data_IF_143022176887
#
_entry.id   IF_143022176887
#
_cell.length_a   1.000
_cell.length_b   1.000
_cell.length_c   1.000
_cell.angle_alpha   90.00
_cell.angle_beta   90.00
_cell.angle_gamma   90.00
#
_symmetry.space_group_name_H-M   'P 1'
#
loop_
_entity.id
_entity.type
_entity.pdbx_description
1 polymer ?
#
# COMPACT_ATOMS: atom_id res chain seq x y z
N UNK A 1 36.58 -10.06 -3.76
CA UNK A 1 35.99 -9.53 -2.14
C UNK A 1 34.48 -9.16 -2.79
N UNK A 2 33.30 -10.33 -2.65
CA UNK A 2 32.31 -10.59 -3.71
C UNK A 2 30.77 -10.62 -2.74
N UNK A 3 30.71 -9.53 -2.83
CA UNK A 3 28.82 -9.20 -1.61
C UNK A 3 27.89 -9.83 -2.85
N UNK A 4 27.15 -10.70 -2.47
CA UNK A 4 26.06 -11.24 -2.43
C UNK A 4 25.66 -10.88 -3.41
N UNK A 5 25.13 -11.88 -4.28
CA UNK A 5 23.47 -12.77 -4.89
C UNK A 5 23.08 -13.62 -4.24
N UNK A 6 22.18 -13.38 -3.49
CA UNK A 6 20.82 -13.69 -3.17
C UNK A 6 19.53 -13.12 -2.67
N UNK A 7 19.64 -12.08 -3.79
CA UNK A 7 18.70 -10.80 -3.46
C UNK A 7 17.00 -11.06 -3.75
N UNK A 8 17.24 -11.77 -4.79
CA UNK A 8 15.86 -11.83 -5.89
C UNK A 8 15.09 -12.18 -5.23
N UNK A 9 14.79 -13.42 -4.20
CA UNK A 9 13.86 -14.48 -3.28
C UNK A 9 13.46 -13.54 -2.34
N UNK A 10 14.15 -12.80 -1.65
CA UNK A 10 13.98 -12.35 -0.16
C UNK A 10 13.16 -10.55 -0.80
N UNK A 11 13.42 -10.02 -1.70
CA UNK A 11 12.78 -9.12 -2.08
C UNK A 11 11.19 -9.62 -2.95
N UNK A 12 11.39 -10.67 -3.39
CA UNK A 12 9.77 -10.96 -3.40
C UNK A 12 9.06 -11.75 -2.70
N UNK A 13 9.64 -12.19 -1.40
CA UNK A 13 8.49 -12.25 -0.67
C UNK A 13 8.29 -11.20 0.19
N UNK A 14 9.35 -9.99 0.57
CA UNK A 14 8.87 -8.66 0.85
C UNK A 14 7.57 -8.47 0.03
N UNK A 15 7.66 -8.35 -1.06
CA UNK A 15 6.63 -7.69 -1.67
C UNK A 15 5.09 -8.24 -1.66
N UNK A 16 5.31 -9.43 -1.62
CA UNK A 16 4.22 -10.55 -1.59
C UNK A 16 3.73 -10.49 0.22
N UNK A 17 4.52 -10.37 0.92
CA UNK A 17 4.30 -10.18 2.38
C UNK A 17 3.23 -8.59 2.86
N UNK A 18 3.78 -7.57 2.27
CA UNK A 18 3.18 -6.40 1.90
C UNK A 18 1.73 -6.16 1.33
N UNK A 19 1.85 -6.53 -0.07
CA UNK A 19 0.58 -6.83 -0.69
C UNK A 19 -0.43 -7.46 0.17
N UNK A 20 -0.15 -9.09 0.81
CA UNK A 20 -0.96 -9.70 1.26
C UNK A 20 -1.67 -8.78 2.76
N UNK A 21 -0.59 -7.68 3.67
CA UNK A 21 -0.84 -7.24 4.44
C UNK A 21 -1.66 -5.95 3.99
N UNK A 22 -1.81 -5.47 2.78
CA UNK A 22 -2.91 -4.41 2.44
C UNK A 22 -3.72 -5.15 2.14
N UNK A 23 -3.91 -6.49 1.64
CA UNK A 23 -5.12 -7.04 1.28
C UNK A 23 -5.99 -6.86 2.73
N UNK A 24 -5.27 -7.20 3.33
CA UNK A 24 -6.07 -7.98 4.71
C UNK A 24 -6.77 -6.88 5.75
N UNK A 25 -5.87 -5.52 5.67
CA UNK A 25 -6.02 -4.61 6.18
C UNK A 25 -7.01 -3.84 5.48
N UNK A 26 -7.37 -3.93 4.13
CA UNK A 26 -8.37 -3.68 3.46
C UNK A 26 -9.77 -4.33 3.69
N UNK A 27 -9.47 -5.50 3.81
CA UNK A 27 -11.02 -6.68 4.15
C UNK A 27 -11.24 -5.92 5.43
N UNK A 28 -10.29 -5.98 6.06
CA UNK A 28 -10.49 -5.67 7.96
C UNK A 28 -11.42 -4.45 7.67
N UNK A 29 -11.22 -2.94 6.99
CA UNK A 29 -11.73 -2.12 6.71
C UNK A 29 -12.98 -2.46 6.21
N UNK A 30 -13.10 -3.09 5.54
CA UNK A 30 -14.23 -3.14 4.79
C UNK A 30 -15.42 -3.78 5.10
N UNK A 31 -15.06 -5.07 6.05
CA UNK A 31 -15.95 -5.95 6.96
C UNK A 31 -15.90 -4.78 8.76
N UNK A 32 -15.00 -4.76 8.91
CA UNK A 32 -15.22 -3.88 10.18
C UNK A 32 -15.52 -2.54 10.21
N UNK A 33 -15.85 -2.05 8.85
CA UNK A 33 -16.07 -0.49 8.71
C UNK A 33 -16.57 0.08 10.14
N UNK A 34 -18.11 0.01 10.88
CA UNK A 34 -18.72 -0.02 11.69
C UNK A 34 -18.31 0.14 13.24
N UNK A 35 -17.54 -1.06 13.52
CA UNK A 35 -16.86 -1.17 14.76
C UNK A 35 -15.49 0.40 15.01
N UNK A 36 -14.73 -0.46 13.42
CA UNK A 36 -13.81 0.84 13.43
C UNK A 36 -13.72 2.03 13.25
N UNK A 37 -14.94 2.33 12.69
CA UNK A 37 -15.11 3.73 12.33
C UNK A 37 -15.17 4.48 14.10
N UNK A 38 -15.97 3.80 15.01
CA UNK A 38 -16.00 4.32 16.30
C UNK A 38 -14.88 4.25 17.24
N UNK A 39 -14.43 3.17 16.75
CA UNK A 39 -13.17 3.23 17.46
C UNK A 39 -11.74 3.99 17.21
N UNK A 40 -11.72 4.61 15.75
CA UNK A 40 -10.82 5.35 15.23
C UNK A 40 -11.39 7.07 15.24
N UNK A 41 -12.73 7.28 15.35
CA UNK A 41 -12.56 8.52 15.33
C UNK A 41 -12.86 9.03 13.63
N UNK A 42 -13.27 8.14 12.53
CA UNK A 42 -13.02 8.58 11.53
C UNK A 42 -14.15 8.04 10.73
N UNK A 43 -15.14 8.97 9.75
CA UNK A 43 -16.29 8.43 9.38
C UNK A 43 -15.83 7.21 8.56
N UNK A 44 -17.39 6.52 8.54
CA UNK A 44 -17.60 5.11 8.18
C UNK A 44 -16.90 5.16 6.38
N UNK A 45 -17.19 6.09 5.44
CA UNK A 45 -17.15 5.86 4.37
C UNK A 45 -16.12 5.72 3.79
N UNK A 46 -15.04 6.83 4.57
CA UNK A 46 -13.86 6.85 4.76
C UNK A 46 -12.89 5.71 4.57
N UNK A 47 -13.59 4.97 6.11
CA UNK A 47 -13.04 3.65 5.87
C UNK A 47 -13.53 2.89 4.83
N UNK A 48 -14.57 2.74 4.31
CA UNK A 48 -14.60 2.02 2.84
C UNK A 48 -14.25 1.84 1.94
N UNK A 49 -13.88 3.18 1.64
CA UNK A 49 -13.07 3.62 0.22
C UNK A 49 -11.56 3.53 0.77
N UNK A 50 -10.76 3.69 2.17
CA UNK A 50 -9.53 3.00 2.50
C UNK A 50 -10.02 1.53 2.17
N UNK A 51 -10.73 1.03 2.14
CA UNK A 51 -10.21 -0.93 2.16
C UNK A 51 -10.50 -1.06 0.99
N UNK A 52 -11.22 -0.28 -0.22
CA UNK A 52 -11.41 -0.22 -1.32
C UNK A 52 -10.03 -0.06 -2.19
N UNK A 53 -9.03 0.71 -1.93
CA UNK A 53 -8.08 1.42 -2.29
C UNK A 53 -6.78 0.55 -1.98
N UNK A 54 -6.83 0.26 -0.71
CA UNK A 54 -6.15 -0.92 0.08
C UNK A 54 -6.33 -2.60 -0.86
N UNK A 55 -7.28 -2.66 -1.22
CA UNK A 55 -7.99 -4.22 -2.10
C UNK A 55 -7.13 -4.40 -3.46
N UNK A 56 -7.37 -2.74 -3.98
CA UNK A 56 -7.15 -2.50 -5.37
C UNK A 56 -5.73 -2.81 -5.51
N UNK A 57 -4.59 -1.84 -4.27
CA UNK A 57 -3.12 -2.05 -4.39
C UNK A 57 -2.16 -3.18 -4.10
N UNK A 58 -3.14 -3.44 -2.53
CA UNK A 58 -2.39 -5.41 -2.57
C UNK A 58 -2.77 -5.94 -3.81
N UNK A 59 -4.03 -6.07 -3.93
CA UNK A 59 -3.86 -6.71 -5.78
C UNK A 59 -3.31 -6.63 -6.56
N UNK A 60 -2.96 -5.66 -6.54
CA UNK A 60 -1.84 -5.03 -7.80
C UNK A 60 -0.13 -5.47 -7.34
N UNK A 61 0.26 -5.59 -6.30
CA UNK A 61 1.46 -5.98 -5.96
C UNK A 61 1.83 -7.38 -5.90
N UNK A 62 0.78 -8.10 -5.22
CA UNK A 62 0.37 -9.44 -5.55
C UNK A 62 0.79 -9.89 -7.08
N UNK A 63 -0.16 -9.68 -7.60
CA UNK A 63 -0.05 -9.18 -9.52
C UNK A 63 1.62 -9.17 -9.53
N UNK A 64 2.16 -7.99 -9.41
CA UNK A 64 3.40 -7.69 -9.90
C UNK A 64 4.90 -8.49 -9.47
N UNK A 65 4.47 -8.78 -8.16
CA UNK A 65 5.69 -9.73 -7.36
C UNK A 65 5.38 -10.97 -8.18
N UNK A 66 4.67 -11.71 -8.74
CA UNK A 66 4.75 -12.89 -9.74
C UNK A 66 5.30 -12.74 -11.12
N UNK A 67 5.56 -11.29 -11.61
CA UNK A 67 6.11 -11.46 -12.82
C UNK A 67 7.55 -10.81 -13.20
N UNK A 68 7.48 -9.87 -11.85
CA UNK A 68 9.19 -9.34 -11.84
C UNK A 68 9.41 -8.47 -10.75
N UNK A 69 10.54 -8.96 -9.93
CA UNK A 69 11.66 -8.62 -8.31
C UNK A 69 11.96 -7.06 -9.34
N UNK A 70 11.38 -6.03 -9.39
CA UNK A 70 11.82 -4.29 -9.19
C UNK A 70 11.86 -3.59 -8.33
N UNK A 71 13.19 -3.48 -8.56
CA UNK A 71 14.00 -2.60 -7.74
C UNK A 71 13.35 -0.98 -7.55
N UNK A 72 12.34 -0.52 -7.95
CA UNK A 72 11.46 0.14 -8.53
C UNK A 72 10.00 0.34 -7.13
N UNK A 73 9.77 -0.99 -7.35
CA UNK A 73 8.42 -1.74 -6.41
C UNK A 73 9.23 -1.03 -4.71
N UNK A 74 10.57 -2.10 -4.60
CA UNK A 74 10.95 -1.55 -3.35
C UNK A 74 11.27 -0.07 -2.90
N UNK A 75 11.78 0.97 -3.36
CA UNK A 75 11.59 2.01 -3.25
C UNK A 75 10.57 2.71 -3.23
N UNK A 76 9.02 2.37 -3.91
CA UNK A 76 7.79 3.15 -3.78
C UNK A 76 7.80 2.38 -2.31
N UNK A 77 7.65 1.27 -2.28
CA UNK A 77 7.29 0.55 -0.67
C UNK A 77 7.81 1.63 0.39
N UNK A 78 9.24 1.67 0.44
CA UNK A 78 9.95 2.31 1.68
C UNK A 78 9.47 3.73 1.63
N UNK A 79 8.96 4.12 0.49
CA UNK A 79 7.91 5.45 0.08
C UNK A 79 6.60 5.40 1.01
N UNK A 80 6.21 4.75 0.60
CA UNK A 80 5.02 4.74 1.31
C UNK A 80 4.57 4.20 2.61
N UNK A 81 5.61 3.46 3.58
CA UNK A 81 5.77 2.90 4.60
C UNK A 81 6.29 4.34 5.47
N UNK A 82 7.48 4.72 4.72
CA UNK A 82 7.69 5.88 5.11
C UNK A 82 6.37 7.25 5.80
N UNK A 83 5.46 7.62 5.20
CA UNK A 83 4.91 8.32 4.66
C UNK A 83 3.68 8.08 5.20
N UNK A 84 3.36 6.61 5.45
CA UNK A 84 1.80 5.83 6.38
C UNK A 84 2.63 5.83 8.14
N UNK A 85 4.21 5.70 8.55
CA UNK A 85 4.65 6.23 9.51
C UNK A 85 4.31 7.20 9.91
N UNK A 86 4.62 8.33 8.98
CA UNK A 86 4.07 10.27 9.41
C UNK A 86 2.88 10.34 9.38
N UNK A 87 1.79 9.58 8.66
CA UNK A 87 0.40 9.82 8.80
C UNK A 87 0.07 9.54 10.37
N UNK A 88 0.49 8.10 10.67
CA UNK A 88 0.39 7.57 12.27
C UNK A 88 1.00 8.13 12.93
N UNK A 89 1.67 8.82 13.10
CA UNK A 89 3.02 9.68 14.03
C UNK A 89 1.82 10.97 14.20
N UNK A 90 1.33 11.94 12.81
CA UNK A 90 0.65 13.10 13.28
C UNK A 90 -0.93 12.53 13.61
N UNK A 91 -1.66 11.44 13.31
CA UNK A 91 -2.98 11.12 13.76
C UNK A 91 -2.66 10.68 15.92
N UNK A 92 -1.59 10.21 15.79
CA UNK A 92 -1.17 10.17 17.38
C UNK A 92 -1.05 11.32 17.80
N UNK A 93 -0.22 12.28 17.30
CA UNK A 93 -0.12 13.56 17.60
C UNK A 93 -1.35 14.68 17.92
N UNK A 94 -2.57 14.45 17.20
CA UNK A 94 -3.68 14.89 17.03
C UNK A 94 -4.76 15.00 18.17
N UNK A 95 -4.79 12.99 18.35
CA UNK A 95 -4.88 12.63 19.48
C UNK A 95 -4.68 13.28 20.98
N UNK A 96 -3.61 13.48 21.03
CA UNK A 96 -2.64 13.00 22.30
C UNK A 96 -2.51 14.69 22.40
N UNK A 97 -3.00 16.05 21.83
CA UNK A 97 -3.32 17.22 22.16
C UNK A 97 -5.27 17.51 22.08
N UNK A 98 -5.54 16.11 21.91
CA UNK A 98 -6.93 16.38 22.74
C UNK A 98 -8.29 16.34 21.04
N UNK A 99 -7.54 16.98 19.89
CA UNK A 99 -8.21 16.79 18.68
C UNK A 99 -8.86 15.30 18.46
N UNK A 100 -10.28 15.68 17.72
CA UNK A 100 -10.63 14.26 16.98
C UNK A 100 -10.62 13.95 16.19
N UNK A 101 -9.57 14.41 15.37
CA UNK A 101 -9.60 14.52 13.44
C UNK A 101 -8.51 13.04 13.36
N UNK A 102 -7.50 12.69 14.54
CA UNK A 102 -6.54 11.76 14.59
C UNK A 102 -6.77 10.60 13.62
N UNK A 103 -7.78 9.86 13.81
CA UNK A 103 -7.96 8.71 12.35
C UNK A 103 -8.55 9.28 11.53
N UNK A 104 -9.20 10.50 11.24
CA UNK A 104 -9.75 11.06 10.02
C UNK A 104 -8.25 11.14 9.02
N UNK A 105 -7.11 11.70 9.68
CA UNK A 105 -5.66 11.83 9.01
C UNK A 105 -5.41 10.66 8.66
N UNK A 106 -5.41 9.65 9.48
CA UNK A 106 -4.74 7.91 9.25
C UNK A 106 -5.65 7.50 8.53
N UNK A 107 -6.89 7.43 7.93
CA UNK A 107 -7.69 6.71 7.50
C UNK A 107 -7.64 7.65 5.67
N UNK A 108 -7.76 8.75 5.86
CA UNK A 108 -7.40 9.57 4.61
C UNK A 108 -6.34 9.32 4.35
N UNK A 109 -4.62 9.14 4.83
CA UNK A 109 -3.38 8.38 4.20
C UNK A 109 -4.29 7.07 3.51
N UNK A 110 -5.01 6.45 3.75
CA UNK A 110 -5.17 5.00 3.58
C UNK A 110 -6.07 5.12 2.28
N UNK A 111 -6.71 5.98 2.19
CA UNK A 111 -7.47 6.61 1.47
C UNK A 111 -6.90 6.45 -0.07
N UNK A 112 -5.80 7.29 -0.12
CA UNK A 112 -5.27 8.39 -1.53
C UNK A 112 -3.96 7.86 -1.31
N UNK A 113 -2.91 7.00 -0.83
CA UNK A 113 -1.70 6.71 -1.07
C UNK A 113 -1.67 5.47 -1.33
N UNK A 114 -2.57 4.32 -1.08
CA UNK A 114 -2.65 2.96 -2.07
C UNK A 114 -3.03 3.19 -3.91
N UNK A 115 -3.70 4.08 -4.19
CA UNK A 115 -3.74 4.46 -5.16
C UNK A 115 -2.95 5.09 -6.26
N UNK A 116 -2.23 6.12 -5.28
CA UNK A 116 -0.83 6.40 -5.79
C UNK A 116 0.11 6.04 -6.23
N UNK A 117 0.30 5.08 -4.92
CA UNK A 117 1.35 3.98 -5.24
C UNK A 117 1.20 3.07 -6.15
N UNK A 118 -0.05 2.39 -6.65
CA UNK A 118 -0.42 1.22 -7.82
C UNK A 118 -0.39 2.06 -9.29
N UNK A 119 -0.57 3.81 -9.17
CA UNK A 119 -0.58 4.15 -10.23
C UNK A 119 1.05 4.39 -10.61
N UNK A 120 1.68 4.22 -9.57
CA UNK A 120 3.10 4.80 -9.66
C UNK A 120 3.82 3.35 -10.51
N UNK A 121 3.49 2.54 -9.65
CA UNK A 121 4.11 1.46 -9.97
C UNK A 121 3.28 0.59 -11.66
N UNK A 122 2.32 1.29 -12.11
CA UNK A 122 1.56 0.45 -13.48
C UNK A 122 2.67 1.69 -14.30
N UNK A 123 3.09 3.16 -13.96
CA UNK A 123 4.20 3.50 -15.08
C UNK A 123 5.41 3.30 -15.35
N UNK A 124 5.72 2.34 -13.91
CA UNK A 124 7.27 2.29 -14.47
C UNK A 124 7.15 0.81 -14.94
N UNK A 125 6.05 -0.14 -14.79
CA UNK A 125 5.77 -1.29 -15.70
C UNK A 125 6.25 -0.98 -17.42
N UNK A 126 7.61 -1.12 -17.57
CA UNK A 126 8.11 -1.54 -18.84
C UNK A 126 7.51 -1.86 -19.90
N UNK A 127 7.00 -0.68 -21.36
CA UNK A 127 5.91 -1.39 -22.44
C UNK A 127 6.25 -2.75 -22.99
N UNK A 128 5.49 -3.77 -22.78
CA UNK A 128 5.45 -5.15 -23.28
C UNK A 128 6.08 -5.13 -24.92
N UNK A 129 6.99 -5.42 -25.00
CA UNK A 129 8.06 -5.34 -26.78
C UNK A 129 6.49 -6.08 -27.55
N UNK A 130 6.35 -5.78 -28.40
CA UNK A 130 5.78 -5.76 -29.49
C UNK A 130 6.49 -6.85 -30.12
N UNK A 131 5.52 -8.10 -30.43
CA UNK A 131 5.83 -9.18 -30.93
C UNK A 131 6.35 -8.53 -32.23
N UNK A 132 7.89 -8.69 -32.56
CA UNK A 132 8.56 -9.07 -33.64
C UNK A 132 7.91 -9.80 -34.67
N UNK A 133 6.77 -9.28 -35.50
CA UNK A 133 6.52 -10.48 -36.66
C UNK A 133 7.58 -10.60 -37.20
N UNK A 134 8.33 -12.28 -37.47
CA UNK A 134 9.24 -12.72 -38.11
C UNK A 134 8.63 -12.36 -39.42
N UNK A 135 9.24 -12.24 -40.26
CA UNK A 135 8.98 -12.18 -42.02
C UNK A 135 10.14 -13.24 -42.93
#
# INVERSE_FOLDING_TARGET
MDRHAPATGATAVGIVADGGFKVLLGAAFALGAAPLSRSLGAPLWLLVVSGASLLACGGAELGYARVRPARTCVRLMVGYDTAWALATLVGVLVAARGGTAGGEVWIGYQAVAPLLFAALLARAAPARLTPSAAS
#
